data_IF_088760171888
#
_entry.id   IF_088760171888
#
_cell.length_a   1.000
_cell.length_b   1.000
_cell.length_c   1.000
_cell.angle_alpha   90.00
_cell.angle_beta   90.00
_cell.angle_gamma   90.00
#
_symmetry.space_group_name_H-M   'P 1'
#
loop_
_entity.id
_entity.type
_entity.pdbx_description
1 polymer ?
#
# COMPACT_ATOMS: atom_id res chain seq x y z
N UNK A 1 -23.11 -14.86 -38.52
CA UNK A 1 -21.36 -13.94 -37.75
C UNK A 1 -21.43 -13.24 -37.84
N UNK A 2 -21.85 -12.00 -37.34
CA UNK A 2 -21.56 -10.78 -36.72
C UNK A 2 -20.49 -10.71 -36.11
N UNK A 3 -19.30 -9.77 -37.39
CA UNK A 3 -18.30 -9.25 -37.00
C UNK A 3 -18.35 -8.42 -35.30
N UNK A 4 -18.21 -8.57 -34.44
CA UNK A 4 -17.73 -7.78 -33.28
C UNK A 4 -16.94 -6.88 -33.22
N UNK A 5 -17.35 -5.09 -33.53
CA UNK A 5 -16.41 -4.14 -33.71
C UNK A 5 -15.26 -4.06 -33.23
N UNK A 6 -14.01 -3.61 -33.84
CA UNK A 6 -13.20 -2.81 -32.55
C UNK A 6 -13.72 -1.79 -31.74
N UNK A 7 -13.39 -2.89 -30.21
CA UNK A 7 -13.77 -2.52 -28.73
C UNK A 7 -12.11 -1.15 -29.14
N UNK A 8 -13.19 -0.05 -29.00
CA UNK A 8 -11.59 1.29 -28.57
C UNK A 8 -10.79 0.64 -27.85
N UNK A 9 -9.65 0.88 -27.35
CA UNK A 9 -9.16 0.79 -26.05
C UNK A 9 -9.36 1.85 -25.18
N UNK A 10 -10.31 0.98 -24.22
CA UNK A 10 -11.38 1.95 -22.99
C UNK A 10 -10.10 3.16 -22.90
N UNK A 11 -10.24 4.39 -22.10
CA UNK A 11 -9.43 5.33 -21.57
C UNK A 11 -9.11 4.18 -20.33
N UNK A 12 -7.89 4.06 -20.04
CA UNK A 12 -7.35 4.11 -18.36
C UNK A 12 -7.20 5.52 -17.27
N UNK A 13 -7.78 5.53 -16.50
CA UNK A 13 -7.58 6.69 -15.53
C UNK A 13 -6.91 6.02 -14.37
N UNK A 14 -6.01 6.61 -14.48
CA UNK A 14 -5.00 6.17 -13.27
C UNK A 14 -5.05 7.47 -12.21
N UNK A 15 -5.36 6.74 -11.22
CA UNK A 15 -4.83 7.42 -10.03
C UNK A 15 -3.69 7.19 -9.64
N UNK A 16 -2.37 8.01 -8.74
CA UNK A 16 -1.67 8.04 -7.80
C UNK A 16 -2.01 8.76 -6.79
N UNK A 17 -1.79 7.83 -5.84
CA UNK A 17 -2.38 8.75 -4.07
C UNK A 17 -1.31 8.37 -3.31
N UNK A 18 -0.21 9.42 -3.16
CA UNK A 18 1.28 9.24 -2.84
C UNK A 18 1.59 10.80 -2.47
N UNK A 19 2.58 10.92 -1.55
CA UNK A 19 2.60 12.36 -1.17
C UNK A 19 4.22 13.03 -1.73
N UNK A 20 4.65 12.73 -2.96
CA UNK A 20 5.90 12.97 -3.68
C UNK A 20 5.61 13.93 -5.08
N UNK A 21 6.23 14.99 -4.80
CA UNK A 21 6.08 16.14 -6.20
C UNK A 21 7.28 15.97 -6.76
N UNK A 22 8.48 15.59 -6.32
CA UNK A 22 9.48 15.87 -7.67
C UNK A 22 9.73 14.92 -8.35
N UNK A 23 8.61 13.88 -9.13
CA UNK A 23 9.02 13.06 -9.97
C UNK A 23 7.35 12.98 -10.72
N UNK A 24 6.61 13.69 -10.46
CA UNK A 24 5.36 13.16 -11.02
C UNK A 24 5.09 13.12 -13.03
N UNK A 25 6.05 14.41 -12.88
CA UNK A 25 5.83 14.49 -14.32
C UNK A 25 7.22 13.45 -15.28
N UNK A 26 7.78 13.05 -14.75
CA UNK A 26 9.42 11.85 -15.05
C UNK A 26 7.93 10.63 -15.05
N UNK A 27 7.43 10.17 -14.19
CA UNK A 27 6.18 8.98 -13.95
C UNK A 27 5.45 9.06 -14.86
N UNK A 28 4.58 9.84 -15.07
CA UNK A 28 3.41 10.67 -16.10
C UNK A 28 4.34 10.57 -17.41
N UNK A 29 4.93 11.01 -17.93
CA UNK A 29 5.86 11.02 -19.09
C UNK A 29 6.39 9.45 -19.83
N UNK A 30 7.11 8.91 -18.23
CA UNK A 30 7.96 7.12 -18.69
C UNK A 30 6.08 6.55 -18.74
N UNK A 31 5.38 7.06 -18.10
CA UNK A 31 4.16 5.88 -18.32
C UNK A 31 3.50 5.93 -19.67
N UNK A 32 3.12 7.44 -20.01
CA UNK A 32 2.60 7.50 -21.03
C UNK A 32 3.19 6.87 -22.74
N UNK A 33 4.53 6.84 -22.54
CA UNK A 33 5.78 6.67 -23.82
C UNK A 33 5.64 5.29 -23.59
N UNK A 34 5.90 4.30 -22.67
CA UNK A 34 5.89 2.84 -22.62
C UNK A 34 4.97 2.41 -22.84
N UNK A 35 2.88 2.83 -22.52
CA UNK A 35 2.55 2.31 -22.79
C UNK A 35 1.49 2.26 -23.83
N UNK A 36 2.49 2.36 -25.10
CA UNK A 36 2.29 2.74 -26.64
C UNK A 36 0.92 2.19 -27.25
N UNK A 37 -0.17 3.00 -27.20
CA UNK A 37 -1.67 3.13 -27.90
C UNK A 37 -2.77 2.50 -26.69
N UNK A 38 -2.04 2.80 -25.31
CA UNK A 38 -2.94 2.93 -24.20
C UNK A 38 -3.49 4.52 -24.24
N UNK A 39 -4.53 4.91 -24.29
CA UNK A 39 -5.14 6.15 -23.76
C UNK A 39 -5.22 6.36 -22.14
N UNK A 40 -4.47 6.26 -21.44
CA UNK A 40 -4.10 6.37 -20.32
C UNK A 40 -4.06 7.82 -19.95
N UNK A 41 -4.80 8.13 -18.90
CA UNK A 41 -4.55 9.45 -18.02
C UNK A 41 -4.10 9.57 -16.64
N UNK A 42 -3.20 9.82 -16.10
CA UNK A 42 -2.20 10.20 -14.95
C UNK A 42 -2.95 11.30 -14.06
N UNK A 43 -3.17 11.02 -12.55
CA UNK A 43 -3.62 11.68 -12.19
C UNK A 43 -3.28 11.95 -10.93
N UNK A 44 -2.61 12.53 -10.10
CA UNK A 44 -1.95 12.65 -8.51
C UNK A 44 -3.08 12.91 -7.64
N UNK A 45 -3.13 12.14 -6.65
CA UNK A 45 -3.67 12.77 -5.53
C UNK A 45 -2.93 13.02 -3.69
N UNK A 46 -3.32 14.22 -3.12
CA UNK A 46 -2.53 13.94 -2.36
C UNK A 46 -3.38 13.86 -0.80
N UNK A 47 -4.86 13.88 -1.02
CA UNK A 47 -5.88 13.92 -0.02
C UNK A 47 -6.81 12.93 -0.14
N UNK A 48 -7.26 12.19 0.87
CA UNK A 48 -8.18 11.12 0.83
C UNK A 48 -10.02 11.47 0.45
N UNK A 49 -10.18 13.52 1.03
CA UNK A 49 -11.25 13.72 0.04
C UNK A 49 -11.09 13.78 -1.56
N UNK A 50 -10.47 14.28 -1.89
CA UNK A 50 -9.43 14.39 -3.42
C UNK A 50 -10.24 13.17 -4.14
N UNK A 51 -8.94 12.31 -3.61
CA UNK A 51 -9.57 11.04 -4.53
C UNK A 51 -10.75 10.03 -3.95
N UNK A 52 -11.58 10.49 -3.08
CA UNK A 52 -12.72 10.26 -2.77
C UNK A 52 -13.97 10.51 -3.97
N UNK A 53 -13.39 12.02 -4.21
CA UNK A 53 -14.53 12.36 -4.95
C UNK A 53 -14.27 12.14 -6.55
N UNK A 54 -12.74 11.99 -6.70
CA UNK A 54 -12.49 11.20 -8.23
C UNK A 54 -13.36 9.94 -7.92
N UNK A 55 -12.95 9.17 -7.65
CA UNK A 55 -13.47 7.61 -7.52
C UNK A 55 -15.28 7.76 -7.53
N UNK A 56 -15.67 8.46 -6.97
CA UNK A 56 -17.32 8.94 -6.89
C UNK A 56 -17.81 9.13 -8.38
N UNK A 57 -16.80 10.19 -8.71
CA UNK A 57 -17.00 10.24 -10.58
C UNK A 57 -16.56 9.69 -11.45
N UNK A 58 -16.22 8.45 -11.15
CA UNK A 58 -16.21 7.05 -12.53
C UNK A 58 -14.52 8.31 -13.00
N UNK A 59 -14.10 8.87 -12.25
CA UNK A 59 -12.29 9.49 -12.90
C UNK A 59 -11.10 9.03 -12.73
N UNK A 60 -11.37 7.34 -11.64
CA UNK A 60 -10.16 6.52 -11.47
C UNK A 60 -10.84 5.07 -12.19
N UNK A 61 -10.09 4.21 -12.22
CA UNK A 61 -10.46 3.18 -12.98
C UNK A 61 -9.23 1.97 -11.90
N UNK A 62 -8.03 2.74 -12.51
CA UNK A 62 -6.85 1.93 -11.71
C UNK A 62 -6.21 3.20 -10.51
N UNK A 63 -6.15 2.47 -9.03
CA UNK A 63 -5.19 3.07 -8.09
C UNK A 63 -3.49 2.52 -7.59
N UNK A 64 -2.88 3.80 -7.79
CA UNK A 64 -1.67 3.39 -6.92
C UNK A 64 -1.22 3.84 -5.66
N UNK A 65 -1.18 3.35 -4.87
CA UNK A 65 -0.34 4.07 -3.12
C UNK A 65 0.91 3.26 -3.04
N UNK A 66 1.22 3.50 -1.93
CA UNK A 66 2.48 3.28 -1.56
C UNK A 66 2.21 2.96 0.15
N UNK A 67 2.96 1.92 0.50
CA UNK A 67 1.76 1.40 1.64
C UNK A 67 2.61 2.01 3.08
N UNK A 68 3.75 2.75 3.21
CA UNK A 68 4.29 3.73 3.97
C UNK A 68 3.69 5.26 4.19
N UNK A 69 2.97 5.54 3.07
CA UNK A 69 2.57 6.98 2.94
C UNK A 69 1.07 6.29 3.04
N UNK A 70 0.48 4.99 2.78
CA UNK A 70 -1.18 5.04 3.27
C UNK A 70 -1.18 4.91 4.89
N UNK A 71 -0.17 3.83 5.20
CA UNK A 71 -0.23 3.84 6.80
C UNK A 71 -0.03 4.78 7.64
N UNK A 72 0.43 5.79 7.04
CA UNK A 72 0.99 7.58 7.41
C UNK A 72 -0.10 8.28 7.57
N UNK A 73 -1.31 7.75 6.71
CA UNK A 73 -2.06 8.80 6.37
C UNK A 73 -3.34 8.09 7.38
N UNK A 74 -3.48 10.03 8.46
CA UNK A 74 -4.16 10.06 9.08
C UNK A 74 -5.35 9.71 9.24
N UNK A 75 -6.21 9.94 8.20
CA UNK A 75 -7.83 9.80 7.63
C UNK A 75 -7.58 7.93 7.21
N UNK A 76 -6.68 7.22 7.18
CA UNK A 76 -7.35 5.62 6.39
C UNK A 76 -8.05 5.01 6.98
N UNK A 77 -7.57 5.07 8.36
CA UNK A 77 -8.19 3.81 9.19
C UNK A 77 -9.65 4.20 9.13
N UNK A 78 -9.93 5.33 9.57
CA UNK A 78 -11.48 5.98 9.52
C UNK A 78 -11.78 5.57 8.44
N UNK A 79 -11.32 5.66 7.25
CA UNK A 79 -11.84 5.29 6.05
C UNK A 79 -11.94 4.54 5.17
N UNK A 80 -10.86 3.15 5.41
CA UNK A 80 -10.92 2.24 4.89
C UNK A 80 -11.65 1.29 4.63
N UNK A 81 -12.71 1.04 5.40
CA UNK A 81 -13.96 0.37 4.84
C UNK A 81 -14.40 1.23 3.63
N UNK A 82 -14.93 2.48 4.09
CA UNK A 82 -15.54 3.32 3.12
C UNK A 82 -15.03 3.25 1.41
N UNK A 83 -13.18 3.35 1.77
CA UNK A 83 -12.64 3.03 0.45
C UNK A 83 -12.43 1.96 0.35
N UNK A 84 -12.38 1.11 0.61
CA UNK A 84 -12.71 -0.71 0.48
C UNK A 84 -13.95 -0.69 -0.65
N UNK A 85 -15.41 -0.05 0.03
CA UNK A 85 -16.21 -0.84 -0.27
C UNK A 85 -16.51 0.42 -1.77
N UNK A 86 -16.09 1.20 -1.50
CA UNK A 86 -16.25 2.46 -3.06
C UNK A 86 -15.39 1.79 -3.79
N UNK A 87 -14.18 1.47 -3.67
CA UNK A 87 -13.29 0.96 -5.31
C UNK A 87 -14.14 -0.48 -5.26
N UNK A 88 -14.58 -1.57 -5.13
CA UNK A 88 -15.49 -2.45 -5.28
C UNK A 88 -16.32 -2.22 -5.52
N UNK A 89 -17.34 -1.14 -5.67
CA UNK A 89 -18.86 -0.75 -5.92
C UNK A 89 -18.52 -0.09 -7.63
N UNK A 90 -17.02 0.93 -7.66
CA UNK A 90 -16.71 1.30 -9.12
C UNK A 90 -15.79 0.67 -9.94
N UNK A 91 -15.18 -0.94 -9.19
CA UNK A 91 -14.39 -1.81 -9.68
C UNK A 91 -12.99 -1.13 -10.50
N UNK A 92 -13.17 -0.84 -9.17
CA UNK A 92 -10.93 0.46 -8.98
C UNK A 92 -10.19 -0.82 -8.82
N UNK A 93 -9.58 -0.90 -9.65
CA UNK A 93 -8.29 -2.14 -9.35
C UNK A 93 -7.50 -0.77 -8.54
N UNK A 94 -6.64 -2.03 -7.41
CA UNK A 94 -5.61 -1.15 -6.99
C UNK A 94 -4.65 -1.53 -6.63
N UNK A 95 -3.53 -1.00 -6.95
CA UNK A 95 -2.15 -1.58 -6.28
C UNK A 95 -1.41 -0.85 -5.81
N UNK A 96 -0.56 -1.77 -4.98
CA UNK A 96 0.01 -1.12 -3.19
C UNK A 96 1.51 -1.17 -3.50
N UNK A 97 1.87 -0.61 -3.25
CA UNK A 97 3.55 -0.04 -3.95
C UNK A 97 4.11 -0.68 -2.38
N UNK A 98 5.31 -1.26 -2.37
CA UNK A 98 6.09 -2.04 -0.77
C UNK A 98 6.79 -2.05 -1.13
N UNK A 99 7.65 -0.98 0.09
CA UNK A 99 9.54 -1.15 0.16
C UNK A 99 10.05 -2.84 0.56
N UNK A 100 11.07 -2.72 0.91
CA UNK A 100 11.44 -4.94 1.66
C UNK A 100 10.65 -4.05 2.89
N UNK A 101 9.89 -4.88 3.36
CA UNK A 101 9.06 -4.84 4.58
C UNK A 101 9.62 -6.56 5.10
N UNK A 102 9.46 -6.39 7.20
CA UNK A 102 9.50 -7.54 7.43
C UNK A 102 8.57 -8.46 6.84
N UNK A 103 8.93 -9.77 6.95
CA UNK A 103 7.64 -10.71 6.56
C UNK A 103 6.52 -10.56 7.24
N UNK A 104 6.32 -10.43 8.47
CA UNK A 104 5.15 -10.32 8.98
C UNK A 104 4.27 -9.05 8.72
N UNK A 105 4.53 -8.24 8.40
CA UNK A 105 4.16 -7.06 7.96
C UNK A 105 3.48 -6.92 6.01
N UNK A 106 4.99 -7.80 6.15
CA UNK A 106 4.23 -7.84 4.46
C UNK A 106 3.10 -9.12 4.70
N UNK A 107 2.71 -10.14 4.93
CA UNK A 107 1.50 -10.54 4.77
C UNK A 107 0.38 -10.12 5.43
N UNK A 108 0.82 -8.69 7.03
CA UNK A 108 -0.19 -7.66 6.73
C UNK A 108 -0.89 -7.31 5.91
N UNK A 109 0.13 -6.71 5.24
CA UNK A 109 -0.12 -5.84 3.53
C UNK A 109 -1.00 -7.03 2.94
N UNK A 110 -0.44 -7.84 2.40
CA UNK A 110 -1.16 -9.13 1.41
C UNK A 110 -2.58 -8.98 1.68
N UNK A 111 -2.87 -9.21 3.36
CA UNK A 111 -4.25 -9.08 3.89
C UNK A 111 -5.28 -8.41 3.56
N UNK A 112 -4.66 -7.08 3.26
CA UNK A 112 -5.05 -5.62 3.24
C UNK A 112 -5.83 -6.01 1.55
N UNK A 113 -5.78 -7.27 0.98
CA UNK A 113 -6.37 -7.57 -0.34
C UNK A 113 -6.41 -6.93 -1.15
N UNK A 114 -5.35 -5.86 -1.60
CA UNK A 114 -5.11 -4.88 -2.87
C UNK A 114 -5.03 -5.94 -4.30
N UNK A 115 -5.42 -5.67 -5.42
CA UNK A 115 -5.43 -6.35 -6.26
C UNK A 115 -3.94 -6.49 -6.93
N UNK A 116 -3.04 -5.74 -6.64
CA UNK A 116 -1.25 -5.79 -6.90
C UNK A 116 -0.61 -5.72 -5.50
N UNK A 117 0.32 -6.15 -5.13
CA UNK A 117 0.75 -5.75 -3.86
C UNK A 117 3.14 -5.80 -4.66
N UNK A 118 3.11 -4.51 -5.25
CA UNK A 118 4.56 -4.45 -6.05
C UNK A 118 5.55 -3.96 -4.99
N UNK A 119 6.78 -4.72 -5.53
CA UNK A 119 7.67 -4.56 -4.98
C UNK A 119 8.95 -2.97 -5.16
N UNK A 120 8.89 -1.61 -4.29
CA UNK A 120 9.14 -0.60 -4.75
C UNK A 120 11.05 -0.85 -5.26
N UNK A 121 11.35 -2.22 -5.36
CA UNK A 121 12.40 -2.55 -6.42
C UNK A 121 12.19 -2.66 -7.47
N UNK A 122 11.20 -3.04 -7.85
CA UNK A 122 10.50 -3.11 -9.15
C UNK A 122 10.53 -1.83 -10.05
N UNK A 123 10.42 -0.65 -9.34
CA UNK A 123 10.49 1.18 -9.74
C UNK A 123 9.48 1.10 -11.05
N UNK A 124 9.63 1.86 -11.89
CA UNK A 124 8.47 2.13 -12.84
C UNK A 124 8.36 0.84 -13.40
N UNK A 125 9.39 -0.05 -13.68
CA UNK A 125 8.84 -1.28 -14.34
C UNK A 125 7.30 -2.40 -13.95
N UNK A 126 7.73 -2.33 -12.69
CA UNK A 126 6.59 -2.46 -12.08
C UNK A 126 5.01 -2.07 -12.08
N UNK A 127 5.03 -0.58 -11.99
CA UNK A 127 3.64 -0.34 -12.55
C UNK A 127 3.12 -0.48 -13.44
N UNK A 128 4.30 -0.39 -14.98
CA UNK A 128 3.89 -0.77 -16.08
C UNK A 128 3.28 -2.00 -16.64
N UNK A 129 4.11 -3.20 -15.62
CA UNK A 129 3.57 -4.36 -15.63
C UNK A 129 2.02 -5.15 -15.04
N UNK A 130 2.06 -3.75 -13.98
CA UNK A 130 0.16 -4.10 -13.68
C UNK A 130 -0.38 -3.35 -14.55
N UNK A 131 -0.17 -2.27 -14.85
CA UNK A 131 -0.85 -1.59 -15.94
C UNK A 131 -1.34 -2.17 -17.74
N UNK A 132 -0.15 -3.00 -17.94
CA UNK A 132 -0.40 -4.33 -19.02
C UNK A 132 -1.53 -5.57 -18.48
N UNK A 133 -1.13 -5.61 -17.08
CA UNK A 133 -1.81 -7.08 -16.91
C UNK A 133 -3.55 -6.91 -16.48
N UNK A 134 -3.97 -5.72 -16.01
CA UNK A 134 -5.12 -5.03 -15.53
C UNK A 134 -5.88 -4.89 -16.99
N UNK A 135 -4.59 -4.48 -18.09
CA UNK A 135 -5.70 -3.88 -19.50
C UNK A 135 -5.91 -5.28 -20.07
N UNK A 136 -4.61 -6.33 -20.07
CA UNK A 136 -5.28 -7.81 -20.90
C UNK A 136 -5.29 -8.73 -20.06
N UNK A 137 -5.72 -9.26 -18.96
CA UNK A 137 -5.82 -9.81 -18.18
C UNK A 137 -6.91 -9.90 -17.12
N UNK A 138 -8.32 -10.24 -17.24
CA UNK A 138 -9.21 -10.06 -16.27
C UNK A 138 -9.17 -9.48 -14.91
N UNK A 139 -8.36 -10.74 -14.31
CA UNK A 139 -8.14 -10.54 -12.57
C UNK A 139 -7.12 -11.14 -11.71
N UNK A 140 -6.08 -11.33 -11.32
CA UNK A 140 -5.70 -12.12 -10.31
C UNK A 140 -5.03 -11.41 -9.49
N UNK A 141 -5.19 -11.44 -8.11
CA UNK A 141 -4.19 -10.71 -7.06
C UNK A 141 -2.56 -10.75 -7.63
N UNK A 142 -1.92 -9.85 -8.13
CA UNK A 142 -0.57 -10.20 -8.36
C UNK A 142 0.45 -9.61 -7.27
N UNK A 143 1.63 -10.61 -6.85
CA UNK A 143 2.58 -9.91 -5.78
C UNK A 143 3.53 -10.21 -6.35
N UNK A 144 4.19 -9.43 -6.15
CA UNK A 144 5.95 -9.17 -6.84
C UNK A 144 6.90 -10.63 -6.08
N UNK A 145 7.35 -11.06 -6.84
CA UNK A 145 8.05 -12.51 -7.05
C UNK A 145 9.17 -12.43 -5.91
N UNK A 146 9.79 -11.15 -5.54
CA UNK A 146 10.40 -11.02 -4.12
C UNK A 146 9.65 -10.69 -3.06
N UNK A 147 8.51 -10.29 -2.89
CA UNK A 147 8.07 -10.40 -1.65
C UNK A 147 7.19 -11.52 -1.05
N UNK A 148 6.88 -12.17 -2.17
CA UNK A 148 6.28 -13.63 -2.28
C UNK A 148 7.86 -14.54 -1.54
N UNK A 149 8.87 -14.31 -1.96
CA UNK A 149 9.98 -15.10 -1.95
C UNK A 149 10.27 -14.48 -0.03
N UNK A 150 10.25 -13.67 0.24
CA UNK A 150 10.17 -12.69 1.98
C UNK A 150 9.37 -13.37 2.57
N UNK A 151 8.13 -13.88 2.16
CA UNK A 151 7.11 -14.41 2.71
C UNK A 151 6.96 -16.15 3.09
N UNK A 152 7.60 -16.46 1.75
CA UNK A 152 7.95 -18.25 2.07
C UNK A 152 8.62 -18.28 2.85
N UNK A 153 9.90 -17.62 3.05
CA UNK A 153 11.20 -17.99 3.22
C UNK A 153 11.25 -17.69 5.01
N UNK A 154 9.74 -17.26 5.77
CA UNK A 154 9.51 -16.91 6.68
C UNK A 154 9.19 -17.86 7.77
N UNK A 155 9.53 -18.28 8.36
CA UNK A 155 8.73 -19.48 9.77
C UNK A 155 8.10 -18.68 10.90
N UNK A 156 6.23 -18.82 10.62
CA UNK A 156 5.01 -18.00 11.24
C UNK A 156 6.17 -17.95 12.91
N UNK A 157 6.85 -19.55 13.14
CA UNK A 157 7.38 -19.53 14.78
C UNK A 157 7.98 -18.56 15.26
N UNK A 158 8.54 -17.71 14.04
CA UNK A 158 9.52 -17.12 14.96
C UNK A 158 8.95 -15.62 15.55
N UNK A 159 8.18 -15.05 14.79
CA UNK A 159 7.37 -13.69 15.59
C UNK A 159 6.38 -13.63 16.42
N UNK A 160 6.39 -13.39 17.81
CA UNK A 160 6.43 -13.33 18.73
C UNK A 160 4.86 -12.29 19.04
N UNK A 161 4.86 -11.47 18.14
CA UNK A 161 4.28 -10.44 17.43
C UNK A 161 2.59 -10.82 17.22
N UNK A 162 1.67 -9.92 17.35
CA UNK A 162 0.43 -10.61 16.14
C UNK A 162 0.94 -9.10 15.11
N UNK A 163 0.07 -8.71 14.15
CA UNK A 163 -0.11 -8.13 13.42
C UNK A 163 -0.28 -6.52 14.03
N UNK A 164 -0.98 -6.06 14.83
CA UNK A 164 -1.54 -5.07 15.36
C UNK A 164 -0.15 -4.60 16.37
N UNK A 165 0.44 -5.31 17.28
CA UNK A 165 1.22 -5.00 17.92
C UNK A 165 2.46 -4.89 17.14
N UNK A 166 3.19 -5.31 15.80
CA UNK A 166 4.03 -5.28 14.97
C UNK A 166 3.52 -3.74 14.37
N UNK A 167 2.57 -3.50 13.87
CA UNK A 167 2.49 -1.82 13.35
C UNK A 167 2.38 -1.20 14.76
N UNK A 168 1.54 -1.26 15.62
CA UNK A 168 2.25 0.06 16.49
C UNK A 168 3.60 0.08 16.92
N UNK A 169 4.52 -1.20 17.15
CA UNK A 169 5.82 -1.00 16.92
C UNK A 169 6.65 -0.25 15.66
N UNK A 170 6.32 -0.76 14.63
CA UNK A 170 6.56 -0.36 12.93
C UNK A 170 6.16 1.68 13.26
N UNK A 171 4.76 2.06 13.80
CA UNK A 171 4.46 3.51 13.83
C UNK A 171 5.70 4.47 15.03
N UNK A 172 5.56 3.65 15.82
CA UNK A 172 6.79 4.24 17.13
C UNK A 172 8.28 4.15 16.73
N UNK A 173 8.62 3.52 15.87
CA UNK A 173 9.95 3.17 15.04
C UNK A 173 10.30 4.53 14.19
N UNK A 174 9.29 4.98 13.58
CA UNK A 174 8.77 5.73 12.36
C UNK A 174 9.20 7.16 13.40
N UNK A 175 8.82 7.44 14.41
CA UNK A 175 8.39 8.71 15.19
C UNK A 175 7.32 8.87 15.51
N UNK A 176 6.33 8.30 15.35
CA UNK A 176 4.97 8.50 15.90
C UNK A 176 4.40 8.24 17.11
N UNK A 177 3.90 9.64 17.70
CA UNK A 177 3.82 9.47 19.33
C UNK A 177 2.63 8.25 19.44
N UNK A 178 2.37 7.92 20.55
CA UNK A 178 1.04 7.48 21.26
C UNK A 178 0.01 8.38 20.48
N UNK A 179 -0.44 9.09 21.05
CA UNK A 179 -1.29 9.88 20.46
C UNK A 179 -1.46 9.86 19.26
N UNK A 180 -0.54 10.14 18.26
CA UNK A 180 -0.61 10.61 16.90
C UNK A 180 -1.46 9.04 16.55
N UNK A 181 -0.80 7.88 16.78
CA UNK A 181 -1.43 6.83 16.82
C UNK A 181 -2.52 6.23 17.00
N UNK A 182 -2.80 6.76 18.38
CA UNK A 182 -4.00 6.15 19.03
C UNK A 182 -5.17 7.06 17.80
N UNK A 183 -5.08 8.44 17.50
CA UNK A 183 -5.75 9.07 16.43
C UNK A 183 -5.70 8.42 15.38
N UNK A 184 -4.64 7.94 14.26
CA UNK A 184 -4.59 7.00 13.42
C UNK A 184 -5.37 5.57 13.49
N UNK A 185 -5.10 5.05 14.40
CA UNK A 185 -6.22 4.02 14.72
C UNK A 185 -7.48 3.84 15.51
N UNK A 186 -7.97 4.80 15.54
CA UNK A 186 -9.05 5.24 16.43
C UNK A 186 -9.00 4.43 17.38
N UNK A 187 -8.09 4.91 18.10
CA UNK A 187 -7.89 4.02 19.57
C UNK A 187 -7.82 4.86 20.89
N UNK A 188 -8.37 4.07 22.33
CA UNK A 188 -7.70 5.24 22.93
C UNK A 188 -6.15 5.22 23.07
N UNK A 189 -5.85 5.94 23.67
CA UNK A 189 -3.97 6.26 23.79
C UNK A 189 -3.99 5.07 25.33
N UNK A 190 -4.65 4.21 25.71
CA UNK A 190 -4.32 3.21 26.74
C UNK A 190 -4.36 1.93 25.88
N UNK A 191 -4.81 1.96 24.91
CA UNK A 191 -4.82 0.93 24.11
C UNK A 191 -3.42 0.35 23.30
N UNK A 192 -3.50 1.56 22.46
CA UNK A 192 -2.23 1.83 22.05
C UNK A 192 -0.87 1.52 22.98
N UNK A 193 -0.74 2.28 24.11
CA UNK A 193 0.35 1.91 25.21
C UNK A 193 0.50 0.59 25.45
N UNK A 194 -1.02 -0.31 25.73
CA UNK A 194 -0.97 -1.77 26.19
C UNK A 194 -0.28 -2.69 25.17
N UNK A 195 -0.65 -2.49 23.65
CA UNK A 195 0.02 -2.40 22.66
C UNK A 195 1.08 -2.65 22.46
N UNK A 196 2.22 -1.16 22.65
CA UNK A 196 3.06 -0.79 23.16
C UNK A 196 4.19 -2.03 23.72
N UNK A 197 3.00 -2.23 25.00
CA UNK A 197 3.85 -2.47 26.07
C UNK A 197 3.95 -4.24 25.88
N UNK A 198 2.84 -4.47 25.54
CA UNK A 198 3.20 -6.17 25.16
C UNK A 198 3.74 -6.67 24.40
N UNK A 199 4.01 -5.39 23.12
CA UNK A 199 5.25 -5.86 22.54
C UNK A 199 6.60 -5.84 22.52
N UNK A 200 6.78 -4.79 23.20
CA UNK A 200 7.65 -4.74 23.61
C UNK A 200 8.74 -5.64 24.67
N UNK A 201 7.32 -6.00 25.73
CA UNK A 201 7.79 -7.44 26.24
C UNK A 201 7.99 -8.65 25.81
N UNK A 202 7.13 -9.21 25.05
CA UNK A 202 7.41 -10.46 24.09
C UNK A 202 8.92 -10.41 23.07
N UNK A 203 9.48 -9.34 23.16
CA UNK A 203 10.91 -8.97 22.02
C UNK A 203 11.99 -8.65 23.43
N UNK A 204 11.73 -8.78 24.97
CA UNK A 204 12.48 -8.33 25.56
C UNK A 204 13.28 -7.01 25.24
N UNK A 205 12.11 -5.88 24.92
CA UNK A 205 12.87 -4.77 24.78
C UNK A 205 12.34 -3.91 25.91
N UNK A 206 13.54 -2.76 26.41
CA UNK A 206 13.06 -1.89 27.30
C UNK A 206 12.68 -0.42 27.04
N UNK A 207 13.17 0.29 26.18
CA UNK A 207 13.26 1.17 25.78
C UNK A 207 13.28 1.67 23.99
N UNK A 208 12.66 2.38 24.12
CA UNK A 208 12.06 2.84 22.21
C UNK A 208 13.61 3.29 21.90
N UNK A 209 14.73 3.16 21.95
CA UNK A 209 16.38 2.87 21.77
C UNK A 209 16.46 1.78 21.60
N UNK A 210 16.15 0.82 22.09
CA UNK A 210 16.22 -0.52 21.98
C UNK A 210 15.16 -0.79 21.05
N UNK A 211 14.07 -0.63 20.98
CA UNK A 211 13.30 -0.53 19.93
C UNK A 211 14.05 -0.87 18.51
N UNK A 212 14.25 0.73 18.38
CA UNK A 212 14.87 1.28 16.88
C UNK A 212 16.30 0.21 16.64
N UNK A 213 17.02 0.27 18.07
CA UNK A 213 17.93 -0.38 17.29
C UNK A 213 18.08 -2.19 16.56
N UNK A 214 16.80 -2.83 17.58
CA UNK A 214 16.48 -4.22 17.14
C UNK A 214 15.50 -4.14 15.95
N UNK A 215 14.52 -2.80 15.71
CA UNK A 215 14.44 -2.98 14.35
C UNK A 215 15.17 -2.76 12.88
N UNK A 216 16.49 -2.14 13.23
CA UNK A 216 17.57 -2.21 12.15
C UNK A 216 18.48 -3.21 12.37
N UNK A 217 18.30 -4.13 13.60
CA UNK A 217 19.30 -5.28 13.30
C UNK A 217 18.84 -6.68 12.86
N UNK A 218 17.30 -6.37 12.78
CA UNK A 218 16.40 -7.17 12.04
C UNK A 218 15.55 -7.23 10.76
N UNK A 219 16.40 -5.87 10.00
CA UNK A 219 16.19 -5.28 8.92
C UNK A 219 14.29 -5.45 8.64
N UNK A 220 13.70 -4.37 9.63
CA UNK A 220 12.59 -3.86 10.02
C UNK A 220 12.23 -2.41 9.65
N UNK A 221 13.58 -1.46 9.61
CA UNK A 221 13.85 -0.53 9.43
C UNK A 221 15.47 0.27 8.58
N UNK A 222 15.43 1.14 7.47
CA UNK A 222 16.29 1.40 6.79
C UNK A 222 16.80 2.47 7.52
#
# INVERSE_FOLDING_TARGET
MRLNMYNKPKKLSVAIFYDFSLFQEEIAHYLEKETKGSNIEITFYHTMPALFNAIENDRVNLLFTEFAFLSNNKTWLANSKKFNRLCIERNIKRAILVANQHPYLLRHIIDMKFEATISVDEGLAGIRRIIELIQYRENIPFISKNLMQIVDETDDRQCPLTPKEWEVLYLVAQGCSISDIAGRKNKSNSTVATQKQNAMKKLNLSSNSELIKYMYVTGMME
#
